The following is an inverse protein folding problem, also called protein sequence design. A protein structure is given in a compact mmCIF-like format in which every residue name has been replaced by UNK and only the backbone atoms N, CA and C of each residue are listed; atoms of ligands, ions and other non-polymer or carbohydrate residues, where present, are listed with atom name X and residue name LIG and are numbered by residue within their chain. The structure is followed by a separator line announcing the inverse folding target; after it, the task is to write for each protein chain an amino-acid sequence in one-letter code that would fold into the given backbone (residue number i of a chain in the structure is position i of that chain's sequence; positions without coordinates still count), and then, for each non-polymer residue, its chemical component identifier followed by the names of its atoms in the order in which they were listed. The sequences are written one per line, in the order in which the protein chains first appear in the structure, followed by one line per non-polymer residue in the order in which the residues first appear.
data_IF_546474633492
#
_entry.id   IF_546474633492
#
_cell.length_a   1.000
_cell.length_b   1.000
_cell.length_c   1.000
_cell.angle_alpha   90.00
_cell.angle_beta   90.00
_cell.angle_gamma   90.00
#
_symmetry.space_group_name_H-M   'P 1'
#
loop_
_entity.id
_entity.type
_entity.pdbx_description
1 polymer ?
#
# COMPACT_ATOMS: atom_id res chain seq x y z
N UNK A 1 -27.10 5.92 -4.72
CA UNK A 1 -26.93 5.91 -6.65
C UNK A 1 -26.19 4.41 -7.13
N UNK A 2 -26.65 4.19 -8.07
CA UNK A 2 -26.38 2.38 -8.29
C UNK A 2 -25.20 2.74 -9.59
N UNK A 3 -24.82 2.09 -9.79
CA UNK A 3 -23.01 1.77 -11.00
C UNK A 3 -23.29 0.57 -11.01
N UNK A 4 -22.86 0.05 -12.39
CA UNK A 4 -22.26 -1.06 -11.98
C UNK A 4 -21.10 -1.63 -12.65
N UNK A 5 -20.08 -2.31 -12.00
CA UNK A 5 -19.24 -2.68 -12.19
C UNK A 5 -18.76 -3.89 -12.88
N UNK A 6 -18.29 -4.04 -14.27
CA UNK A 6 -18.13 -4.90 -15.04
C UNK A 6 -16.49 -5.17 -15.49
N UNK A 7 -16.05 -6.74 -15.28
CA UNK A 7 -14.32 -6.97 -15.44
C UNK A 7 -14.45 -8.50 -16.34
N UNK A 8 -13.87 -8.67 -16.80
CA UNK A 8 -13.27 -10.04 -17.75
C UNK A 8 -12.66 -10.47 -16.51
N UNK A 9 -13.13 -12.27 -16.40
CA UNK A 9 -12.15 -12.88 -15.17
C UNK A 9 -12.11 -14.33 -16.42
N UNK A 10 -10.47 -14.50 -16.15
CA UNK A 10 -9.95 -15.83 -17.22
C UNK A 10 -10.15 -16.93 -15.67
N UNK A 11 -11.27 -18.41 -16.04
CA UNK A 11 -11.42 -19.17 -15.11
C UNK A 11 -9.75 -19.88 -15.04
N UNK A 12 -9.76 -20.78 -14.21
CA UNK A 12 -8.84 -22.07 -14.32
C UNK A 12 -8.57 -23.06 -15.60
N UNK A 13 -10.14 -23.30 -15.99
CA UNK A 13 -10.04 -23.77 -17.45
C UNK A 13 -9.86 -22.96 -18.48
N UNK A 14 -9.36 -21.84 -18.62
CA UNK A 14 -8.98 -20.78 -19.61
C UNK A 14 -10.33 -19.98 -20.35
N UNK A 15 -11.82 -20.18 -19.93
CA UNK A 15 -12.58 -19.49 -20.35
C UNK A 15 -12.71 -18.26 -19.84
N UNK A 16 -13.09 -17.32 -20.62
CA UNK A 16 -13.33 -16.10 -20.21
C UNK A 16 -14.70 -15.75 -20.02
N UNK A 17 -14.91 -14.89 -18.60
CA UNK A 17 -16.13 -14.71 -17.93
C UNK A 17 -16.19 -13.57 -17.89
N UNK A 18 -17.54 -12.46 -18.41
CA UNK A 18 -18.07 -11.19 -17.86
C UNK A 18 -18.38 -11.35 -16.64
N UNK A 19 -18.13 -10.65 -16.04
CA UNK A 19 -19.10 -10.23 -14.31
C UNK A 19 -19.17 -9.44 -14.32
N UNK A 20 -20.83 -9.17 -13.82
CA UNK A 20 -21.54 -7.98 -14.08
C UNK A 20 -21.65 -7.65 -12.30
N UNK A 21 -21.60 -6.59 -11.60
CA UNK A 21 -21.33 -6.72 -10.07
C UNK A 21 -22.25 -5.23 -9.99
N UNK A 22 -22.93 -5.23 -9.25
CA UNK A 22 -24.05 -3.68 -8.79
C UNK A 22 -23.15 -2.78 -7.99
N UNK A 23 -22.96 -1.63 -8.09
CA UNK A 23 -21.79 -1.42 -7.42
C UNK A 23 -22.68 0.05 -6.29
N UNK A 24 -23.11 -0.25 -5.45
CA UNK A 24 -23.78 0.82 -4.49
C UNK A 24 -22.91 2.16 -3.90
N UNK A 25 -23.25 2.97 -4.07
CA UNK A 25 -22.67 4.94 -4.07
C UNK A 25 -23.59 5.49 -3.21
N UNK A 26 -22.73 5.47 -2.11
CA UNK A 26 -23.14 5.91 -0.72
C UNK A 26 -22.87 7.46 -0.26
N UNK A 27 -23.79 8.11 0.44
CA UNK A 27 -23.32 9.42 0.96
C UNK A 27 -23.51 9.73 2.33
N UNK A 28 -23.80 8.30 3.04
CA UNK A 28 -23.61 8.29 4.40
C UNK A 28 -21.99 7.73 5.19
N UNK A 29 -21.14 7.78 4.45
CA UNK A 29 -19.88 7.73 4.50
C UNK A 29 -19.13 8.48 5.68
N UNK A 30 -19.03 8.50 6.79
CA UNK A 30 -18.28 9.35 7.13
C UNK A 30 -16.59 9.47 7.12
N UNK A 31 -16.54 10.70 7.66
CA UNK A 31 -14.22 11.28 7.24
C UNK A 31 -14.00 10.76 7.92
N UNK A 32 -14.35 10.27 9.58
CA UNK A 32 -13.84 9.95 10.75
C UNK A 32 -12.83 10.48 11.52
N UNK A 33 -12.99 12.26 11.09
CA UNK A 33 -12.63 13.32 11.87
C UNK A 33 -13.53 14.01 12.80
N UNK A 34 -12.71 14.53 14.08
CA UNK A 34 -13.57 14.84 15.06
C UNK A 34 -13.88 16.53 14.94
N UNK A 35 -13.08 17.33 13.63
CA UNK A 35 -13.48 18.41 13.65
C UNK A 35 -14.44 18.26 12.14
N UNK A 36 -15.50 17.05 12.05
CA UNK A 36 -16.23 17.47 10.74
C UNK A 36 -17.30 17.69 12.03
N UNK A 37 -18.11 18.57 11.22
CA UNK A 37 -19.62 18.76 11.90
C UNK A 37 -20.84 18.48 11.21
N UNK A 38 -20.44 18.18 9.71
CA UNK A 38 -21.29 17.83 8.54
C UNK A 38 -21.49 16.46 8.86
N UNK A 39 -20.50 15.69 8.91
CA UNK A 39 -20.81 14.22 9.07
C UNK A 39 -21.55 13.82 10.37
N UNK A 40 -22.37 12.70 10.15
CA UNK A 40 -22.81 11.96 11.24
C UNK A 40 -22.06 10.85 11.94
N UNK A 41 -21.04 11.21 12.76
CA UNK A 41 -19.67 10.27 13.79
C UNK A 41 -20.40 9.78 14.83
N UNK A 42 -20.40 8.41 14.75
CA UNK A 42 -20.86 8.42 16.27
C UNK A 42 -19.32 7.47 16.87
N UNK A 43 -18.35 7.24 16.55
CA UNK A 43 -16.92 7.21 16.97
C UNK A 43 -15.68 8.07 16.03
N UNK A 44 -15.37 9.05 16.38
CA UNK A 44 -14.48 9.69 15.30
C UNK A 44 -13.07 9.68 16.01
N UNK A 45 -12.61 8.67 14.42
CA UNK A 45 -10.70 7.92 15.26
C UNK A 45 -9.59 9.07 14.95
N UNK A 46 -10.18 10.27 13.60
CA UNK A 46 -9.01 11.11 13.45
C UNK A 46 -8.81 12.24 14.79
N UNK A 47 -7.96 12.31 15.55
CA UNK A 47 -7.96 14.04 16.20
C UNK A 47 -8.20 14.86 15.84
N UNK A 48 -9.30 16.02 16.36
CA UNK A 48 -9.15 17.72 16.08
C UNK A 48 -7.77 17.83 16.28
N UNK A 49 -6.74 17.55 16.69
CA UNK A 49 -5.64 18.55 17.11
C UNK A 49 -4.52 17.57 16.72
N UNK A 50 -4.04 17.16 15.44
CA UNK A 50 -2.44 16.03 15.49
C UNK A 50 -1.54 16.95 15.65
N UNK A 51 -0.78 16.15 16.69
CA UNK A 51 0.65 16.93 16.90
C UNK A 51 1.58 16.05 15.74
N UNK A 52 1.92 16.57 14.94
CA UNK A 52 2.99 16.42 14.10
C UNK A 52 4.03 16.94 13.62
N UNK A 53 5.34 16.29 14.61
CA UNK A 53 6.34 17.06 14.52
C UNK A 53 7.29 17.56 13.45
N UNK A 54 6.82 17.52 11.98
CA UNK A 54 7.18 17.73 11.11
C UNK A 54 8.34 19.05 10.93
N UNK A 55 8.98 19.47 10.57
CA UNK A 55 9.33 20.78 10.25
C UNK A 55 9.16 21.01 8.74
N UNK A 56 8.53 19.96 7.68
CA UNK A 56 8.55 19.90 6.70
C UNK A 56 7.05 20.63 6.30
N UNK A 57 6.12 20.34 6.94
CA UNK A 57 4.35 20.69 7.31
C UNK A 57 4.28 21.00 8.74
N UNK A 58 4.88 22.32 9.41
CA UNK A 58 4.42 23.13 11.12
C UNK A 58 3.15 23.13 11.18
N UNK A 59 2.04 23.16 10.01
CA UNK A 59 0.47 23.26 10.40
C UNK A 59 -0.33 21.74 10.84
N UNK A 60 -0.83 21.12 11.48
CA UNK A 60 -1.29 20.39 12.08
C UNK A 60 -2.17 19.12 10.58
N UNK A 61 -1.67 18.55 10.27
CA UNK A 61 -2.26 17.41 9.26
C UNK A 61 -2.59 16.17 9.29
N UNK A 62 -3.58 15.33 8.75
CA UNK A 62 -3.83 14.00 8.60
C UNK A 62 -2.85 13.12 7.19
N UNK A 63 -2.21 12.41 7.72
CA UNK A 63 -2.17 11.61 6.59
C UNK A 63 -2.42 10.53 5.87
N UNK A 64 -2.59 10.41 4.58
CA UNK A 64 -2.94 9.98 3.43
C UNK A 64 -2.21 8.75 2.63
N UNK A 65 -1.72 7.25 3.04
CA UNK A 65 -1.09 6.15 2.62
C UNK A 65 -1.65 6.35 1.11
N UNK A 66 -0.47 5.97 0.73
CA UNK A 66 -0.69 5.21 -0.94
C UNK A 66 -0.47 3.50 -0.48
N UNK A 67 -0.65 2.77 -1.48
CA UNK A 67 -0.59 1.43 -1.76
C UNK A 67 1.28 0.78 -1.59
N UNK A 68 1.89 1.72 -2.34
CA UNK A 68 3.53 1.44 -2.27
C UNK A 68 3.84 1.75 -1.17
N UNK A 69 3.72 2.72 -0.33
CA UNK A 69 3.84 3.09 0.83
C UNK A 69 4.00 2.10 1.85
N UNK A 70 2.48 1.76 1.92
CA UNK A 70 2.14 0.46 2.77
C UNK A 70 3.00 -0.64 2.14
N UNK A 71 3.33 -1.11 1.41
CA UNK A 71 3.54 -2.09 1.04
C UNK A 71 4.98 -2.47 1.64
N UNK A 72 5.96 -1.43 1.07
CA UNK A 72 7.28 -0.86 1.25
C UNK A 72 7.78 -0.49 2.67
N UNK A 73 7.02 0.15 3.25
CA UNK A 73 7.32 1.15 4.60
C UNK A 73 6.50 0.11 5.48
N UNK A 74 5.76 -0.92 5.60
CA UNK A 74 4.95 -1.32 6.78
C UNK A 74 5.30 -0.79 8.05
N UNK A 75 6.80 -1.35 8.39
CA UNK A 75 7.52 -1.61 9.57
C UNK A 75 7.91 0.55 9.63
N UNK A 76 7.42 1.40 9.37
CA UNK A 76 7.18 2.99 9.99
C UNK A 76 6.43 3.26 10.46
N UNK A 77 4.89 2.06 9.80
CA UNK A 77 3.31 2.36 10.69
C UNK A 77 3.65 1.68 11.49
N UNK A 78 4.20 0.50 11.91
CA UNK A 78 4.18 -0.33 12.63
C UNK A 78 4.56 0.74 14.65
N UNK A 79 5.30 1.71 14.34
CA UNK A 79 5.31 2.42 15.24
C UNK A 79 4.70 3.45 16.13
N UNK A 80 4.31 3.69 17.15
CA UNK A 80 3.19 4.61 17.58
C UNK A 80 3.67 5.69 17.33
N UNK A 81 4.39 6.61 16.70
CA UNK A 81 5.12 7.96 16.46
C UNK A 81 4.04 8.98 15.28
N UNK A 82 4.35 7.70 14.19
CA UNK A 82 2.54 8.50 13.51
C UNK A 82 0.77 8.53 13.85
N UNK A 83 0.49 9.15 13.92
CA UNK A 83 -0.77 9.02 14.03
C UNK A 83 -1.57 9.86 13.00
N UNK A 84 -2.61 9.81 13.17
CA UNK A 84 -4.19 10.65 12.45
C UNK A 84 -3.80 10.18 10.85
N UNK A 85 -3.72 9.07 10.80
CA UNK A 85 -3.56 8.47 9.23
C UNK A 85 -4.70 8.07 8.73
N UNK A 86 -5.08 8.08 7.30
CA UNK A 86 -6.10 7.71 6.88
C UNK A 86 -5.81 7.02 5.54
N UNK A 87 -6.35 5.20 5.70
CA UNK A 87 -6.25 4.07 4.85
C UNK A 87 -7.75 4.23 3.96
N UNK A 88 -7.23 4.11 2.71
CA UNK A 88 -8.40 3.90 1.99
C UNK A 88 -8.90 2.42 1.31
N UNK A 89 -9.97 2.41 1.01
CA UNK A 89 -10.11 1.00 0.73
C UNK A 89 -9.71 0.52 -0.57
N UNK A 90 -9.80 1.05 -1.30
CA UNK A 90 -8.36 0.93 -2.68
C UNK A 90 -7.37 0.40 -2.15
N UNK A 91 -6.59 1.11 -0.97
CA UNK A 91 -5.25 0.54 -0.50
C UNK A 91 -5.39 -0.17 0.30
N UNK A 92 -6.65 -0.81 0.87
CA UNK A 92 -6.36 -2.18 1.22
C UNK A 92 -6.75 -3.25 0.82
N UNK A 93 -7.49 -3.20 -0.10
CA UNK A 93 -7.67 -4.20 -1.29
C UNK A 93 -6.48 -5.11 -2.15
N UNK A 94 -5.94 -3.46 -2.43
CA UNK A 94 -4.77 -3.79 -3.56
C UNK A 94 -3.24 -4.28 -2.79
N UNK A 95 -3.15 -3.51 -1.30
CA UNK A 95 -2.28 -4.55 -0.17
C UNK A 95 -2.66 -6.04 -0.04
N UNK A 96 -3.81 -6.54 -0.21
CA UNK A 96 -4.63 -7.85 0.47
C UNK A 96 -4.31 -8.42 -0.96
N UNK A 97 -4.59 -7.80 -2.05
CA UNK A 97 -3.61 -8.93 -3.44
C UNK A 97 -2.51 -9.03 -3.54
N UNK A 98 -1.58 -8.25 -3.30
CA UNK A 98 -0.20 -7.96 -3.50
C UNK A 98 0.17 -8.55 -1.86
N UNK A 99 0.04 -8.25 -1.06
CA UNK A 99 0.79 -9.53 -0.40
C UNK A 99 -0.05 -9.55 1.35
N UNK A 100 -0.83 -10.90 1.49
CA UNK A 100 -1.57 -11.35 2.78
C UNK A 100 -0.95 -11.27 3.97
N UNK A 101 0.63 -10.93 4.11
CA UNK A 101 1.18 -10.55 5.28
C UNK A 101 1.14 -9.19 5.76
N UNK A 102 1.22 -8.17 4.98
CA UNK A 102 1.30 -6.86 5.09
C UNK A 102 -0.06 -6.57 5.36
N UNK A 103 -1.29 -7.22 4.46
CA UNK A 103 -2.33 -6.82 5.08
C UNK A 103 -2.93 -7.01 6.20
N UNK A 104 -2.54 -8.13 6.72
CA UNK A 104 -2.65 -8.69 8.38
C UNK A 104 -2.02 -7.69 9.11
N UNK A 105 -0.77 -7.36 9.50
CA UNK A 105 -0.23 -5.91 9.87
C UNK A 105 -1.04 -4.65 10.06
N UNK A 106 -1.23 -4.67 8.85
CA UNK A 106 -1.91 -3.20 8.44
C UNK A 106 -3.40 -3.66 9.51
N UNK A 107 -3.99 -4.43 9.41
CA UNK A 107 -5.49 -4.72 10.25
C UNK A 107 -5.07 -4.61 11.37
N UNK A 108 -4.27 -5.36 11.73
CA UNK A 108 -3.40 -4.86 13.79
C UNK A 108 -3.39 -3.51 13.88
N UNK A 109 -2.88 -2.52 12.75
CA UNK A 109 -2.01 -1.63 12.81
C UNK A 109 -3.81 -0.62 13.10
N UNK A 110 -4.71 -0.86 12.47
CA UNK A 110 -5.87 -0.17 12.06
C UNK A 110 -7.10 -0.83 13.21
N UNK A 111 -6.85 -1.90 14.10
CA UNK A 111 -7.21 -2.48 15.57
C UNK A 111 -7.14 -1.68 16.80
N UNK A 112 -5.39 -0.83 16.52
CA UNK A 112 -5.24 -0.17 17.59
C UNK A 112 -5.52 1.10 17.86
N UNK A 113 -6.46 1.18 18.35
CA UNK A 113 -7.56 2.84 18.70
C UNK A 113 -6.51 3.77 19.41
N UNK A 114 -4.75 3.56 19.57
CA UNK A 114 -3.99 4.32 19.74
C UNK A 114 -2.95 5.05 19.22
N UNK A 115 -3.13 4.67 18.20
CA UNK A 115 -2.80 5.13 16.60
C UNK A 115 -3.71 5.88 15.72
N UNK A 116 -4.54 6.22 16.35
CA UNK A 116 -5.90 7.02 15.48
C UNK A 116 -5.86 6.35 13.83
N UNK A 117 -5.93 5.29 13.06
CA UNK A 117 -5.68 5.06 12.01
C UNK A 117 -7.39 5.21 11.47
N UNK A 118 -7.50 5.37 10.92
CA UNK A 118 -9.14 5.31 9.98
C UNK A 118 -9.28 4.80 8.50
N UNK A 119 -10.07 3.92 8.47
CA UNK A 119 -10.34 3.45 7.28
C UNK A 119 -11.49 4.08 6.58
N UNK A 120 -11.34 4.92 5.35
CA UNK A 120 -11.97 5.52 4.93
C UNK A 120 -12.63 4.44 3.53
N UNK A 121 -13.71 4.43 3.51
CA UNK A 121 -14.58 3.47 2.40
C UNK A 121 -14.39 4.15 0.51
N UNK A 122 -13.53 4.94 0.26
CA UNK A 122 -13.70 5.82 -0.82
C UNK A 122 -14.49 4.94 -2.34
N UNK A 123 -13.96 3.67 -2.35
CA UNK A 123 -15.15 2.95 -3.55
C UNK A 123 -16.44 3.05 -3.67
N UNK A 124 -17.35 2.91 -2.09
CA UNK A 124 -18.33 2.97 -1.97
C UNK A 124 -19.03 4.82 -1.85
N UNK A 125 -18.14 5.44 -2.10
CA UNK A 125 -18.63 7.15 -1.42
C UNK A 125 -18.56 7.90 -2.95
N UNK A 126 -20.08 8.35 -3.12
CA UNK A 126 -20.39 8.93 -4.15
C UNK A 126 -19.15 10.11 -4.52
N UNK A 127 -18.79 11.07 -4.06
CA UNK A 127 -17.97 12.10 -4.23
C UNK A 127 -16.61 11.46 -4.90
N UNK A 128 -16.25 10.36 -4.37
CA UNK A 128 -14.76 9.87 -4.14
C UNK A 128 -14.61 8.72 -5.09
N UNK A 129 -15.76 8.40 -5.61
CA UNK A 129 -15.62 6.89 -6.35
C UNK A 129 -15.44 7.72 -8.06
N UNK A 130 -14.39 6.39 -8.42
CA UNK A 130 -13.39 7.20 -9.60
C UNK A 130 -14.11 6.08 -10.49
N UNK A 131 -14.30 5.94 -11.67
CA UNK A 131 -14.88 5.12 -12.67
C UNK A 131 -13.30 4.94 -13.74
N UNK A 132 -13.22 3.61 -13.94
CA UNK A 132 -11.47 3.13 -14.94
C UNK A 132 -12.00 4.09 -16.23
N UNK A 133 -10.97 4.89 -16.73
CA UNK A 133 -11.37 5.34 -17.98
C UNK A 133 -10.87 4.62 -19.33
N UNK A 134 -11.19 4.50 -20.52
CA UNK A 134 -10.94 3.61 -21.84
C UNK A 134 -9.22 3.72 -21.80
N UNK A 135 -8.89 2.43 -21.94
CA UNK A 135 -6.95 2.43 -22.04
C UNK A 135 -6.30 2.88 -20.27
N UNK A 136 -6.99 3.43 -19.47
CA UNK A 136 -6.00 3.96 -18.19
C UNK A 136 -5.87 1.98 -17.08
N UNK A 137 -4.54 1.94 -17.31
CA UNK A 137 -4.35 0.62 -16.08
C UNK A 137 -4.78 0.56 -14.89
N UNK A 138 -5.12 -0.65 -14.28
CA UNK A 138 -5.47 -0.87 -13.16
C UNK A 138 -5.22 0.46 -12.02
N UNK A 139 -4.03 0.68 -11.94
CA UNK A 139 -2.57 0.90 -10.84
C UNK A 139 -2.96 2.50 -10.95
N UNK A 140 -3.04 3.38 -12.33
CA UNK A 140 -3.07 4.93 -12.88
C UNK A 140 -4.43 5.22 -12.56
N UNK A 141 -6.19 3.97 -12.49
CA UNK A 141 -6.76 3.93 -11.42
C UNK A 141 -7.11 4.33 -9.99
N UNK A 142 -6.12 3.49 -9.31
CA UNK A 142 -6.00 3.35 -8.21
C UNK A 142 -5.74 4.48 -7.41
N UNK A 143 -4.37 5.24 -8.09
CA UNK A 143 -3.35 6.24 -7.88
C UNK A 143 -4.32 7.24 -7.80
N UNK A 144 -5.28 7.41 -9.30
CA UNK A 144 -6.21 8.78 -9.01
C UNK A 144 -7.44 8.96 -8.05
N UNK A 145 -7.70 7.62 -8.05
CA UNK A 145 -8.83 7.54 -6.63
C UNK A 145 -7.95 7.67 -5.31
N UNK A 146 -7.10 7.58 -4.95
CA UNK A 146 -6.51 8.00 -4.12
C UNK A 146 -5.80 9.33 -3.79
N UNK A 147 -5.85 10.30 -5.10
CA UNK A 147 -5.83 11.61 -5.64
C UNK A 147 -6.78 12.36 -5.57
N UNK A 148 -8.34 12.27 -6.07
CA UNK A 148 -9.54 12.00 -6.00
C UNK A 148 -10.01 12.32 -4.15
N UNK A 149 -9.64 10.90 -3.70
CA UNK A 149 -9.79 10.88 -2.30
C UNK A 149 -8.92 12.04 -1.06
N UNK A 150 -8.00 12.35 -1.74
CA UNK A 150 -7.33 13.65 -1.00
C UNK A 150 -7.99 14.96 -1.25
N UNK A 151 -8.22 15.31 -2.41
CA UNK A 151 -8.86 16.57 -2.60
C UNK A 151 -10.18 16.61 -2.46
N UNK A 152 -10.84 15.75 -1.91
CA UNK A 152 -11.87 15.43 -1.36
C UNK A 152 -12.11 15.85 0.33
N UNK A 153 -10.62 15.35 1.26
CA UNK A 153 -10.64 15.26 2.26
C UNK A 153 -10.08 16.56 2.25
N UNK A 154 -9.52 17.35 1.61
CA UNK A 154 -8.89 19.08 1.77
C UNK A 154 -10.01 19.86 1.58
N UNK A 155 -10.97 19.52 0.32
CA UNK A 155 -11.96 20.70 0.53
C UNK A 155 -13.26 20.54 1.55
N UNK A 156 -13.72 19.14 1.79
CA UNK A 156 -13.89 18.85 2.97
C UNK A 156 -14.33 19.56 4.70
N UNK A 157 -12.60 18.71 4.33
CA UNK A 157 -12.47 19.92 6.12
C UNK A 157 -12.49 21.04 6.19
N UNK A 158 -11.85 22.02 4.86
CA UNK A 158 -11.53 23.39 4.59
C UNK A 158 -13.25 24.28 5.26
N UNK A 159 -14.33 23.61 5.09
CA UNK A 159 -15.71 24.01 5.25
C UNK A 159 -15.20 24.34 7.39
N UNK A 160 -15.06 23.39 7.54
CA UNK A 160 -14.49 23.89 9.47
C UNK A 160 -14.03 24.60 10.03
N UNK A 161 -13.40 25.56 9.47
CA UNK A 161 -12.39 26.94 9.80
C UNK A 161 -11.62 26.56 10.47
N UNK A 162 -10.66 25.36 10.96
CA UNK A 162 -9.72 25.05 11.17
C UNK A 162 -9.04 24.66 10.35
N UNK A 163 -7.55 24.94 9.65
CA UNK A 163 -6.74 24.84 8.70
C UNK A 163 -6.14 23.98 9.13
N UNK A 164 -6.81 22.92 9.15
CA UNK A 164 -6.03 21.14 8.73
C UNK A 164 -5.75 21.18 7.21
N UNK A 165 -4.24 20.40 7.45
CA UNK A 165 -3.93 20.07 5.85
C UNK A 165 -4.03 18.36 5.65
N UNK A 166 -4.05 18.18 4.57
CA UNK A 166 -3.79 16.32 4.14
C UNK A 166 -2.71 16.17 3.45
N UNK A 167 -1.86 15.23 4.01
CA UNK A 167 -0.47 15.16 3.05
C UNK A 167 -0.62 13.65 2.73
N UNK A 168 -0.46 13.34 1.28
CA UNK A 168 -0.29 12.56 0.37
C UNK A 168 1.12 11.82 0.61
N UNK A 169 1.17 10.37 1.38
CA UNK A 169 2.11 9.71 1.37
C UNK A 169 2.65 9.28 0.09
N UNK A 170 3.38 9.05 -0.87
CA UNK A 170 3.65 8.24 -2.29
C UNK A 170 5.47 8.26 -2.49
N UNK A 171 5.96 7.23 -2.82
CA UNK A 171 6.75 7.24 -3.20
C UNK A 171 6.96 7.02 -4.86
N UNK A 172 5.73 7.18 -5.41
CA UNK A 172 5.84 7.15 -7.23
C UNK A 172 6.09 9.07 -7.54
N UNK A 173 6.96 9.25 -8.13
CA UNK A 173 7.16 10.50 -8.59
C UNK A 173 6.46 10.66 -9.42
N UNK A 174 5.70 9.97 -10.79
CA UNK A 174 4.32 10.51 -11.27
C UNK A 174 3.03 10.73 -10.69
N UNK A 175 3.10 9.82 -9.49
CA UNK A 175 1.48 10.23 -8.86
C UNK A 175 1.85 11.46 -7.77
N UNK A 176 2.93 11.67 -7.50
CA UNK A 176 3.45 12.94 -6.70
C UNK A 176 3.11 14.12 -7.54
N UNK A 177 3.90 14.24 -9.07
CA UNK A 177 3.82 14.93 -9.60
C UNK A 177 2.14 15.39 -9.85
N UNK A 178 1.64 14.58 -10.11
CA UNK A 178 0.31 14.89 -10.57
C UNK A 178 -0.90 15.89 -9.53
N UNK A 179 -0.37 14.97 -8.15
CA UNK A 179 -0.79 15.40 -6.64
C UNK A 179 -0.63 16.71 -6.60
N UNK A 180 0.43 17.28 -6.47
CA UNK A 180 1.20 18.37 -6.70
C UNK A 180 0.70 19.88 -7.65
N UNK A 181 0.64 19.13 -9.12
CA UNK A 181 -0.44 19.56 -10.18
C UNK A 181 -1.84 20.15 -9.72
N UNK A 182 -2.68 18.93 -8.95
CA UNK A 182 -3.89 19.46 -8.76
C UNK A 182 -3.77 20.35 -7.16
N UNK A 183 -2.92 20.68 -7.26
CA UNK A 183 -2.90 21.45 -5.19
C UNK A 183 -2.97 20.64 -4.29
N UNK A 184 -2.25 19.58 -4.14
CA UNK A 184 -2.64 18.51 -3.02
C UNK A 184 -0.95 18.50 -2.80
N UNK A 185 -0.95 17.94 -1.71
CA UNK A 185 0.32 18.19 -0.38
C UNK A 185 0.65 17.29 -0.62
N UNK A 186 1.83 16.93 -1.58
CA UNK A 186 2.29 15.41 -1.86
C UNK A 186 3.88 14.72 -1.53
N UNK A 187 4.13 13.91 -0.81
CA UNK A 187 5.50 13.97 -0.68
C UNK A 187 6.02 12.17 -0.45
N UNK A 188 7.18 12.25 -0.57
CA UNK A 188 7.83 10.53 0.16
C UNK A 188 7.89 10.10 1.47
N UNK A 189 7.64 8.88 1.79
CA UNK A 189 7.84 8.59 2.50
C UNK A 189 9.07 8.94 3.62
N UNK A 190 10.35 8.97 2.67
CA UNK A 190 11.81 9.18 3.09
C UNK A 190 11.52 10.42 3.81
N UNK A 191 11.45 11.12 2.47
CA UNK A 191 11.58 12.93 2.96
C UNK A 191 10.77 13.27 4.48
N UNK A 192 9.25 12.46 4.22
CA UNK A 192 8.60 12.66 5.58
C UNK A 192 9.31 12.31 6.72
N UNK A 193 9.43 11.01 6.83
CA UNK A 193 10.27 10.65 7.85
C UNK A 193 11.38 11.69 8.22
N UNK A 194 12.30 11.81 7.77
CA UNK A 194 13.48 13.01 7.57
C UNK A 194 13.00 14.63 8.37
N UNK A 195 12.22 14.53 7.94
CA UNK A 195 11.25 15.78 8.97
C UNK A 195 10.94 15.86 10.18
N UNK A 196 10.51 14.43 10.53
CA UNK A 196 10.02 14.35 11.96
C UNK A 196 11.09 14.87 12.96
N UNK A 197 11.27 15.32 13.36
CA UNK A 197 12.21 15.93 14.71
C UNK A 197 11.92 15.42 15.86
N UNK A 198 11.10 14.70 16.11
CA UNK A 198 10.70 14.06 17.44
C UNK A 198 10.86 12.60 17.38
N UNK A 199 10.98 12.04 16.09
CA UNK A 199 12.13 10.59 16.14
C UNK A 199 12.64 10.36 14.90
N UNK A 200 14.30 10.54 15.31
CA UNK A 200 15.06 10.21 14.51
C UNK A 200 15.09 8.84 14.26
N UNK A 201 14.89 7.71 15.24
CA UNK A 201 15.20 6.66 14.99
C UNK A 201 14.21 5.72 13.79
N UNK A 202 13.19 6.63 13.76
CA UNK A 202 12.18 5.87 12.39
C UNK A 202 12.94 6.04 11.04
N UNK A 203 13.95 6.85 10.71
CA UNK A 203 14.42 6.72 9.65
C UNK A 203 15.80 5.70 9.38
N UNK A 204 16.12 4.99 10.40
CA UNK A 204 16.75 3.62 10.23
C UNK A 204 15.53 2.65 10.01
N UNK A 205 14.42 2.85 10.09
CA UNK A 205 13.49 1.45 9.71
C UNK A 205 13.20 1.98 8.22
N UNK A 206 13.22 3.12 7.08
CA UNK A 206 13.06 2.97 6.08
C UNK A 206 13.77 2.14 5.01
N UNK A 207 12.67 1.40 4.64
CA UNK A 207 13.15 0.41 3.58
C UNK A 207 14.09 1.40 2.30
N UNK A 208 15.47 1.00 2.03
CA UNK A 208 15.75 1.68 0.55
C UNK A 208 16.01 0.78 -0.09
N UNK A 209 15.05 1.55 -1.24
CA UNK A 209 15.00 1.09 -2.46
C UNK A 209 16.09 1.42 -3.41
N UNK A 210 16.58 2.08 -3.18
CA UNK A 210 18.35 2.54 -3.71
C UNK A 210 19.04 1.71 -3.09
N UNK A 211 18.95 0.32 -3.56
CA UNK A 211 19.87 -0.62 -4.34
C UNK A 211 20.96 -0.12 -5.20
N UNK A 212 21.44 1.16 -5.30
CA UNK A 212 22.11 1.73 -6.36
C UNK A 212 23.31 0.24 -6.64
N UNK A 213 23.20 -0.62 -7.15
CA UNK A 213 25.02 -1.56 -7.46
C UNK A 213 25.86 -0.86 -8.36
N UNK A 214 26.78 -0.39 -7.14
CA UNK A 214 27.96 0.23 -7.77
C UNK A 214 28.41 -0.77 -8.55
N UNK A 215 27.91 -1.17 -9.53
CA UNK A 215 28.34 -2.62 -10.31
C UNK A 215 27.21 -2.90 -11.14
N UNK A 216 27.66 -2.76 -12.94
CA UNK A 216 26.83 -2.85 -14.17
C UNK A 216 26.95 -4.43 -14.36
N UNK A 217 26.72 -5.20 -13.34
CA UNK A 217 27.04 -6.95 -13.75
C UNK A 217 26.57 -7.14 -12.47
N UNK A 218 25.29 -7.81 -12.62
CA UNK A 218 24.14 -8.53 -11.76
C UNK A 218 25.03 -9.66 -10.96
N UNK A 219 25.06 -9.66 -9.27
CA UNK A 219 26.39 -10.72 -8.75
C UNK A 219 25.78 -11.79 -9.06
N UNK A 220 24.24 -12.36 -9.21
CA UNK A 220 23.66 -13.40 -9.73
C UNK A 220 22.94 -13.66 -10.71
N UNK A 221 22.50 -14.73 -11.11
CA UNK A 221 21.97 -15.03 -12.35
C UNK A 221 20.16 -14.18 -12.09
N UNK A 222 19.54 -13.75 -13.09
CA UNK A 222 18.28 -13.50 -13.12
C UNK A 222 17.66 -14.89 -12.97
N UNK A 223 16.28 -14.50 -11.57
CA UNK A 223 15.26 -15.46 -11.56
C UNK A 223 14.59 -15.85 -12.89
N UNK A 224 14.11 -16.86 -12.69
CA UNK A 224 13.17 -17.02 -13.92
C UNK A 224 11.39 -16.58 -13.67
N UNK A 225 10.89 -16.19 -15.04
CA UNK A 225 9.87 -15.93 -14.24
C UNK A 225 9.02 -16.70 -13.93
N UNK A 226 7.72 -16.78 -13.12
CA UNK A 226 6.81 -17.16 -12.68
C UNK A 226 6.24 -18.05 -13.99
N UNK A 227 6.25 -17.82 -14.89
CA UNK A 227 5.52 -18.34 -16.01
C UNK A 227 6.26 -19.20 -16.46
N UNK A 228 7.65 -19.53 -16.50
CA UNK A 228 8.52 -20.35 -17.10
C UNK A 228 8.67 -21.46 -16.04
N UNK A 229 8.99 -20.71 -14.48
CA UNK A 229 8.97 -21.72 -13.32
C UNK A 229 8.18 -22.71 -13.65
N UNK A 230 6.98 -22.22 -13.78
CA UNK A 230 5.54 -23.45 -13.96
C UNK A 230 5.37 -23.96 -14.94
N UNK A 231 6.17 -23.78 -16.11
CA UNK A 231 5.71 -24.10 -17.35
C UNK A 231 7.44 -25.13 -17.23
N UNK A 232 8.22 -25.13 -16.73
CA UNK A 232 9.31 -25.67 -16.50
C UNK A 232 9.06 -27.13 -15.33
N UNK A 233 8.23 -26.92 -14.24
CA UNK A 233 7.82 -27.41 -13.27
C UNK A 233 6.74 -28.99 -13.69
N UNK A 234 6.33 -28.10 -14.84
CA UNK A 234 4.84 -29.06 -15.32
C UNK A 234 5.45 -30.05 -16.76
N UNK A 235 6.79 -29.58 -17.34
CA UNK A 235 7.51 -30.41 -17.99
C UNK A 235 8.20 -31.44 -17.03
N UNK A 236 8.74 -30.97 -15.72
CA UNK A 236 9.20 -32.26 -15.29
C UNK A 236 10.89 -31.61 -15.23
N UNK A 237 11.62 -30.68 -15.92
CA UNK A 237 12.91 -30.11 -16.26
C UNK A 237 13.14 -29.63 -14.69
N UNK A 238 12.70 -28.73 -14.19
CA UNK A 238 12.81 -28.49 -12.88
C UNK A 238 11.81 -29.16 -11.47
N UNK A 239 12.62 -29.16 -10.34
CA UNK A 239 11.96 -29.80 -9.61
C UNK A 239 11.67 -28.43 -8.11
N UNK A 240 10.41 -28.60 -7.46
CA UNK A 240 10.04 -27.74 -6.52
C UNK A 240 10.39 -27.91 -5.07
N UNK A 241 10.65 -27.61 -3.58
CA UNK A 241 11.27 -27.91 -2.55
C UNK A 241 11.39 -26.77 -1.82
N UNK A 242 11.55 -27.30 0.00
CA UNK A 242 11.99 -26.46 0.60
C UNK A 242 13.34 -26.49 0.94
N UNK A 243 14.23 -25.12 0.74
CA UNK A 243 15.46 -24.85 0.78
C UNK A 243 15.68 -25.21 2.55
N UNK A 244 17.19 -25.77 2.89
CA UNK A 244 17.03 -25.81 4.16
C UNK A 244 18.94 -25.56 3.72
N UNK A 245 19.26 -23.97 4.52
CA UNK A 245 20.43 -23.34 4.71
C UNK A 245 21.34 -24.70 5.34
N UNK A 246 22.50 -24.95 5.31
CA UNK A 246 23.45 -25.49 6.28
C UNK A 246 23.61 -24.89 7.56
N UNK A 247 23.83 -24.82 8.78
CA UNK A 247 24.20 -24.36 10.08
C UNK A 247 26.08 -23.72 10.30
N UNK A 248 26.70 -24.74 9.57
CA UNK A 248 27.99 -24.97 9.38
C UNK A 248 28.94 -24.50 8.36
N UNK A 249 28.30 -24.55 7.03
CA UNK A 249 28.74 -23.61 5.97
C UNK A 249 27.80 -23.42 4.98
N UNK A 250 27.75 -21.52 5.07
CA UNK A 250 27.23 -20.56 4.30
C UNK A 250 27.04 -21.02 2.75
N UNK A 251 27.85 -22.00 1.95
CA UNK A 251 28.06 -22.41 0.54
C UNK A 251 27.68 -23.37 0.55
N UNK A 252 26.67 -24.05 1.28
CA UNK A 252 25.70 -25.62 1.38
C UNK A 252 24.62 -25.50 1.72
N UNK A 253 23.75 -25.69 1.22
CA UNK A 253 22.58 -26.23 1.67
C UNK A 253 21.23 -27.38 0.78
N UNK A 254 20.46 -27.67 1.57
CA UNK A 254 19.77 -28.93 1.07
C UNK A 254 18.46 -28.77 0.74
N UNK A 255 17.22 -29.07 -0.27
CA UNK A 255 16.51 -29.24 -0.55
C UNK A 255 15.82 -30.33 -0.70
N UNK A 256 14.20 -30.40 0.09
CA UNK A 256 13.75 -31.11 0.11
C UNK A 256 12.52 -31.28 -0.78
N UNK A 257 12.83 -32.42 -1.94
CA UNK A 257 12.14 -32.29 -3.21
C UNK A 257 10.94 -33.48 -2.81
N UNK A 258 9.63 -33.25 -2.84
CA UNK A 258 8.81 -34.47 -2.87
C UNK A 258 9.06 -35.85 -3.84
N UNK A 259 9.42 -36.83 -3.44
CA UNK A 259 9.45 -38.29 -4.27
C UNK A 259 11.19 -38.57 -4.15
N UNK A 260 11.75 -37.95 -3.32
CA UNK A 260 13.15 -38.25 -3.07
C UNK A 260 13.15 -38.52 -1.68
N UNK A 261 14.21 -39.51 -1.45
CA UNK A 261 14.15 -40.28 0.24
C UNK A 261 15.26 -39.29 0.45
N UNK A 262 16.23 -38.46 -0.07
CA UNK A 262 16.90 -37.93 -0.18
C UNK A 262 17.11 -36.31 -0.48
N UNK A 263 17.42 -35.77 0.70
CA UNK A 263 17.74 -34.21 0.19
C UNK A 263 18.88 -33.81 -0.75
N UNK A 264 18.47 -33.13 -1.96
CA UNK A 264 19.33 -32.64 -2.98
C UNK A 264 20.36 -31.01 -2.12
N UNK A 265 21.50 -31.63 -2.45
CA UNK A 265 22.56 -30.82 -1.89
C UNK A 265 22.61 -29.83 -3.07
N UNK A 266 22.38 -28.33 -2.52
CA UNK A 266 22.74 -27.54 -3.54
C UNK A 266 24.07 -27.00 -2.77
N UNK A 267 24.98 -26.55 -3.95
CA UNK A 267 26.61 -26.18 -3.29
C UNK A 267 27.34 -25.08 -3.75
N UNK A 268 27.25 -24.14 -3.77
CA UNK A 268 28.06 -22.78 -4.07
C UNK A 268 27.55 -21.34 -3.85
N UNK A 269 28.43 -20.56 -4.45
CA UNK A 269 27.58 -18.92 -4.71
C UNK A 269 26.73 -18.50 -5.33
N UNK A 270 26.09 -19.46 -6.50
CA UNK A 270 25.47 -19.82 -7.64
C UNK A 270 24.41 -20.78 -7.90
#
# INVERSE_FOLDING_TARGET
MIANKVFLKKTKRGNILKIVREHYLRDDIWCGSQLCNACKQENPVLSSDPVSGSTLFPQPHYLLLDTNVVLDQIDVFEETTLKNIIVTQTVLEEVKHRSCPVYKRLKEIIGDSKRSVFTFVNEHHKETYVERLPGEKPNDRNDRAIRVTAAWYVSHLSLDLRNMSVVLLTDDVANRDLANKEGLLAVSVAEYVRSLSSCPLLADKLSSHSFSAEGKVALYPTHLTPSQVHEAVKAGKVLQGAFQASRENFLEGQVNVEGFSKPILVQGRE
#
